data_IF_795565872946
#
_entry.id   IF_795565872946
#
_cell.length_a   1.000
_cell.length_b   1.000
_cell.length_c   1.000
_cell.angle_alpha   90.00
_cell.angle_beta   90.00
_cell.angle_gamma   90.00
#
_symmetry.space_group_name_H-M   'P 1'
#
loop_
_entity.id
_entity.type
_entity.pdbx_description
1 polymer ?
#
# COMPACT_ATOMS: atom_id res chain seq x y z
N UNK A 1 0.55 -7.00 -13.41
CA UNK A 1 1.56 -6.17 -13.26
C UNK A 1 2.19 -5.98 -11.66
N UNK A 2 3.31 -6.20 -11.44
CA UNK A 2 3.67 -6.09 -9.77
C UNK A 2 4.17 -4.62 -9.94
N UNK A 3 3.88 -3.55 -8.88
CA UNK A 3 4.78 -2.37 -8.92
C UNK A 3 4.87 -2.26 -7.25
N UNK A 4 6.15 -1.54 -7.51
CA UNK A 4 6.64 -1.44 -5.97
C UNK A 4 6.54 0.19 -5.88
N UNK A 5 6.68 0.63 -4.62
CA UNK A 5 5.72 2.13 -3.64
C UNK A 5 6.95 2.32 -2.36
N UNK A 6 7.50 3.49 -2.59
CA UNK A 6 7.92 3.56 -1.18
C UNK A 6 7.35 4.20 -0.33
N UNK A 7 7.42 3.83 0.96
CA UNK A 7 6.34 4.20 2.10
C UNK A 7 7.18 5.50 3.07
N UNK A 8 6.33 6.18 3.13
CA UNK A 8 7.31 7.23 4.47
C UNK A 8 6.36 7.35 5.23
N UNK A 9 7.51 7.71 6.27
CA UNK A 9 7.16 7.84 7.87
C UNK A 9 6.00 6.38 8.38
N UNK A 10 6.14 5.11 7.92
CA UNK A 10 5.70 4.54 8.40
C UNK A 10 6.34 3.76 9.61
N UNK A 11 6.03 4.20 10.99
CA UNK A 11 6.66 3.84 12.52
C UNK A 11 6.23 3.40 12.85
N UNK A 12 4.92 2.34 12.13
CA UNK A 12 4.45 1.47 13.38
C UNK A 12 3.99 -0.12 12.67
N UNK A 13 4.96 -0.79 13.31
CA UNK A 13 4.62 -2.44 12.61
C UNK A 13 3.22 -2.71 12.32
N UNK A 14 2.40 -2.62 13.67
CA UNK A 14 1.18 -3.10 13.50
C UNK A 14 0.27 -2.21 12.77
N UNK A 15 0.28 -1.19 12.09
CA UNK A 15 0.04 0.04 11.37
C UNK A 15 0.20 -0.68 10.43
N UNK A 16 1.56 -1.07 9.68
CA UNK A 16 1.81 -1.68 8.24
C UNK A 16 1.19 -3.27 7.97
N UNK A 17 0.38 -3.71 9.19
CA UNK A 17 -0.01 -4.98 9.02
C UNK A 17 -1.63 -4.65 8.57
N UNK A 18 -1.91 -3.71 9.45
CA UNK A 18 -3.64 -3.43 8.83
C UNK A 18 -3.40 -2.03 7.73
N UNK A 19 -2.99 -1.95 7.10
CA UNK A 19 -2.26 -1.19 5.99
C UNK A 19 -2.70 -2.60 4.74
N UNK A 20 -1.79 -3.34 5.16
CA UNK A 20 -1.56 -4.46 4.15
C UNK A 20 -2.90 -5.14 4.08
N UNK A 21 -3.31 -5.44 5.12
CA UNK A 21 -5.11 -5.81 5.28
C UNK A 21 -5.95 -5.59 4.42
N UNK A 22 -5.66 -3.89 4.50
CA UNK A 22 -6.76 -3.02 3.71
C UNK A 22 -6.86 -3.02 2.49
N UNK A 23 -5.48 -3.21 1.65
CA UNK A 23 -5.20 -2.73 0.90
C UNK A 23 -5.33 -4.15 0.02
N UNK A 24 -5.23 -5.45 0.75
CA UNK A 24 -5.77 -6.58 -0.14
C UNK A 24 -6.97 -6.55 -0.27
N UNK A 25 -8.16 -5.75 0.76
CA UNK A 25 -9.18 -5.93 0.35
C UNK A 25 -9.51 -5.03 -1.02
N UNK A 26 -8.69 -4.44 -1.63
CA UNK A 26 -9.66 -3.31 -2.60
C UNK A 26 -9.40 -4.55 -3.58
N UNK A 27 -10.97 -4.36 -4.38
CA UNK A 27 -11.17 -4.74 -5.49
C UNK A 27 -10.30 -4.56 -6.65
N UNK A 28 -9.36 -5.64 -7.31
CA UNK A 28 -8.14 -5.60 -8.45
C UNK A 28 -7.23 -6.14 -8.01
N UNK A 29 -6.79 -6.24 -6.26
CA UNK A 29 -5.47 -6.05 -5.85
C UNK A 29 -5.67 -7.98 -6.07
N UNK A 30 -4.85 -8.53 -6.49
CA UNK A 30 -4.43 -9.59 -6.58
C UNK A 30 -3.46 -9.79 -5.52
N UNK A 31 -2.46 -9.43 -5.17
CA UNK A 31 -1.69 -9.83 -4.23
C UNK A 31 -1.21 -7.63 -3.61
N UNK A 32 -0.75 -7.90 -2.58
CA UNK A 32 -0.60 -7.03 -2.10
C UNK A 32 0.89 -7.41 -0.87
N UNK A 33 1.55 -6.59 -0.69
CA UNK A 33 2.72 -7.12 0.81
C UNK A 33 3.33 -5.77 1.12
N UNK A 34 3.55 -5.27 2.21
CA UNK A 34 4.31 -4.34 2.79
C UNK A 34 5.57 -4.76 3.61
N UNK A 35 6.40 -4.43 3.40
CA UNK A 35 7.79 -4.28 4.34
C UNK A 35 7.60 -3.38 5.43
N UNK A 36 8.04 -3.28 6.46
CA UNK A 36 7.43 -2.65 7.05
C UNK A 36 9.35 -1.96 8.02
N UNK A 37 10.48 -3.01 7.25
CA UNK A 37 11.92 -2.76 8.00
C UNK A 37 12.44 -2.16 6.66
N UNK A 38 11.64 -2.60 5.02
CA UNK A 38 12.48 -1.99 3.73
C UNK A 38 11.59 -0.75 3.86
N UNK A 39 10.35 -0.57 4.50
CA UNK A 39 9.62 0.80 3.92
C UNK A 39 8.96 0.84 2.62
N UNK A 40 8.46 -0.42 2.19
CA UNK A 40 8.20 -0.50 0.78
C UNK A 40 6.89 -1.13 0.63
N UNK A 41 6.22 -0.76 0.19
CA UNK A 41 4.88 -1.67 -0.53
C UNK A 41 4.62 -2.48 -1.85
N UNK A 42 3.97 -3.67 -2.03
CA UNK A 42 4.41 -4.07 -3.39
C UNK A 42 3.16 -4.26 -3.42
N UNK A 43 2.70 -4.06 -4.60
CA UNK A 43 0.95 -4.67 -5.45
C UNK A 43 1.36 -5.09 -6.45
N UNK A 44 0.24 -6.08 -6.70
CA UNK A 44 -0.05 -6.85 -7.65
C UNK A 44 -1.29 -6.82 -8.39
N UNK A 45 -1.95 -6.07 -9.35
CA UNK A 45 -3.05 -6.14 -9.58
C UNK A 45 -2.99 -5.53 -11.40
N UNK A 46 -4.09 -5.62 -11.80
CA UNK A 46 -3.82 -5.20 -13.81
C UNK A 46 -3.68 -4.05 -13.99
N UNK A 47 -3.25 -3.91 -14.87
CA UNK A 47 -2.41 -2.48 -15.33
C UNK A 47 -2.87 -1.71 -15.65
N UNK A 48 -4.62 -1.70 -16.45
CA UNK A 48 -5.74 -0.42 -16.28
C UNK A 48 -6.29 -0.18 -14.89
N UNK A 49 -6.29 -0.74 -14.21
CA UNK A 49 -6.69 -0.79 -12.56
C UNK A 49 -5.77 -0.18 -11.65
N UNK A 50 -4.43 -0.45 -12.00
CA UNK A 50 -3.47 0.16 -11.29
C UNK A 50 -3.42 1.63 -10.35
N UNK A 51 -3.81 2.76 -11.29
CA UNK A 51 -4.35 4.61 -10.56
C UNK A 51 -5.18 3.62 -10.04
N UNK A 52 -6.78 3.69 -10.12
CA UNK A 52 -7.60 3.52 -9.18
C UNK A 52 -6.85 2.61 -7.54
N UNK A 53 -5.95 1.81 -7.68
CA UNK A 53 -5.42 1.07 -6.96
C UNK A 53 -4.73 1.23 -5.97
N UNK A 54 -3.83 2.63 -6.02
CA UNK A 54 -3.11 3.45 -5.38
C UNK A 54 -3.56 4.42 -4.52
N UNK A 55 -4.74 5.13 -5.24
CA UNK A 55 -5.26 5.81 -4.45
C UNK A 55 -6.11 5.58 -4.18
N UNK A 56 -7.12 4.46 -3.46
CA UNK A 56 -7.16 3.82 -2.76
C UNK A 56 -6.73 3.42 -1.54
N UNK A 57 -5.39 2.71 -2.18
CA UNK A 57 -4.41 2.42 -1.14
C UNK A 57 -4.04 3.56 -0.28
N UNK A 58 -3.49 4.52 -0.47
CA UNK A 58 -3.30 5.89 -0.26
C UNK A 58 -4.29 5.96 0.84
N UNK A 59 -5.34 6.22 0.94
CA UNK A 59 -6.48 6.37 1.65
C UNK A 59 -6.79 5.49 2.41
N UNK A 60 -6.22 4.33 2.11
CA UNK A 60 -6.27 3.07 3.68
C UNK A 60 -5.18 3.91 4.24
N UNK A 61 -4.11 3.99 4.01
CA UNK A 61 -3.13 4.10 4.55
C UNK A 61 -3.34 6.06 5.44
N UNK A 62 -4.04 6.29 5.19
CA UNK A 62 -3.84 7.57 5.60
C UNK A 62 -5.23 7.23 6.87
N UNK A 63 -5.85 6.66 6.76
CA UNK A 63 -6.75 6.29 7.93
C UNK A 63 -6.26 5.71 8.87
N UNK A 64 -5.27 4.30 8.79
CA UNK A 64 -4.41 4.13 9.61
C UNK A 64 -3.35 5.18 10.33
N UNK A 65 -2.73 5.46 9.30
CA UNK A 65 -1.92 6.53 9.39
C UNK A 65 -1.59 8.07 9.08
N UNK A 66 -2.33 9.01 9.46
CA UNK A 66 -2.40 10.33 8.65
C UNK A 66 -1.12 10.60 8.47
N UNK A 67 0.17 10.45 9.15
CA UNK A 67 1.72 11.40 8.58
C UNK A 67 2.02 9.98 7.73
N UNK A 68 1.71 8.77 7.06
CA UNK A 68 2.24 7.91 5.94
C UNK A 68 1.70 8.58 4.54
N UNK A 69 2.74 8.64 4.09
CA UNK A 69 2.66 8.68 2.19
C UNK A 69 3.09 7.24 1.76
N UNK A 70 2.56 7.19 0.24
CA UNK A 70 3.34 6.57 -0.53
C UNK A 70 4.26 7.41 -1.43
N UNK A 71 5.08 6.73 -2.34
CA UNK A 71 5.52 7.31 -3.72
C UNK A 71 6.07 6.32 -4.39
N UNK A 72 5.45 6.26 -5.43
CA UNK A 72 6.41 5.51 -6.76
C UNK A 72 7.49 5.40 -6.78
N UNK A 73 8.43 4.35 -6.61
CA UNK A 73 9.68 3.94 -6.75
C UNK A 73 10.17 4.15 -8.48
#
# INVERSE_FOLDING_TARGET
MTKQFKMIDLDCANCAAKMEDGIRKIEGVEAASISFIMQKLTITAPDDQMDRIIKQAAKVCRKIEPDCRIELI
#
